data_IF_813592121506
#
_entry.id   IF_813592121506
#
_cell.length_a   1.000
_cell.length_b   1.000
_cell.length_c   1.000
_cell.angle_alpha   90.00
_cell.angle_beta   90.00
_cell.angle_gamma   90.00
#
_symmetry.space_group_name_H-M   'P 1'
#
loop_
_entity.id
_entity.type
_entity.pdbx_description
1 polymer ?
#
# COMPACT_ATOMS: atom_id res chain seq x y z
N UNK A 1 24.11 14.75 4.00
CA UNK A 1 22.75 15.14 2.77
C UNK A 1 23.47 15.59 1.45
N UNK A 2 24.23 16.25 1.61
CA UNK A 2 25.23 16.46 0.40
C UNK A 2 25.00 14.85 -0.42
N UNK A 3 25.44 14.29 -0.51
CA UNK A 3 25.54 12.53 -0.96
C UNK A 3 24.39 12.47 -1.38
N UNK A 4 23.51 12.11 -0.68
CA UNK A 4 21.85 11.65 -0.88
C UNK A 4 21.38 12.62 -2.05
N UNK A 5 21.70 14.00 -2.01
CA UNK A 5 21.41 14.79 -3.43
C UNK A 5 22.30 14.17 -4.37
N UNK A 6 23.44 14.25 -4.69
CA UNK A 6 24.27 14.23 -5.19
C UNK A 6 23.72 12.60 -6.22
N UNK A 7 23.14 11.47 -5.57
CA UNK A 7 22.86 10.32 -5.92
C UNK A 7 21.41 10.05 -6.23
N UNK A 8 20.88 11.41 -6.24
CA UNK A 8 19.62 11.25 -6.33
C UNK A 8 18.29 10.34 -5.38
N UNK A 9 18.65 10.31 -4.08
CA UNK A 9 18.38 9.47 -2.96
C UNK A 9 17.46 10.69 -1.63
N UNK A 10 15.79 10.32 -2.06
CA UNK A 10 15.24 11.78 -1.03
C UNK A 10 15.43 11.42 -0.09
N UNK A 11 15.64 12.50 0.70
CA UNK A 11 15.58 12.16 2.17
C UNK A 11 14.33 12.85 2.68
N UNK A 12 13.33 12.48 3.26
CA UNK A 12 12.31 12.68 3.87
C UNK A 12 12.25 12.50 5.26
N UNK A 13 11.77 13.94 5.89
CA UNK A 13 11.74 14.18 7.41
C UNK A 13 10.26 14.04 7.77
N UNK A 14 9.77 13.32 9.13
CA UNK A 14 8.72 12.70 9.53
C UNK A 14 8.68 13.33 10.73
N UNK A 15 7.37 13.92 11.48
CA UNK A 15 7.38 13.75 12.71
C UNK A 15 7.42 12.94 13.48
N UNK A 16 7.48 12.92 14.72
CA UNK A 16 7.48 11.55 15.94
C UNK A 16 5.93 11.06 15.52
N UNK A 17 4.57 11.53 15.44
CA UNK A 17 3.31 10.61 14.89
C UNK A 17 3.70 9.80 13.83
N UNK A 18 4.71 10.31 12.83
CA UNK A 18 4.69 9.37 11.33
C UNK A 18 3.98 11.01 10.48
N UNK A 19 3.70 11.92 10.52
CA UNK A 19 3.72 12.80 9.57
C UNK A 19 4.53 12.87 8.52
N UNK A 20 4.87 13.34 7.49
CA UNK A 20 5.49 14.00 6.67
C UNK A 20 5.25 15.63 6.86
N UNK A 21 6.48 15.88 6.77
CA UNK A 21 6.96 17.44 7.26
C UNK A 21 8.07 17.90 5.99
N UNK A 22 8.75 17.47 5.41
CA UNK A 22 9.47 18.15 4.15
C UNK A 22 10.50 16.70 3.88
N UNK A 23 10.53 17.44 2.41
CA UNK A 23 11.75 16.14 1.72
C UNK A 23 12.62 17.15 1.17
N UNK A 24 13.75 16.58 0.73
CA UNK A 24 15.60 17.02 0.13
C UNK A 24 15.36 16.44 -0.73
N UNK A 25 15.23 16.88 -2.27
CA UNK A 25 15.48 15.90 -3.24
C UNK A 25 16.44 16.77 -4.39
N UNK A 26 17.22 16.12 -4.90
CA UNK A 26 18.24 16.96 -5.68
C UNK A 26 17.43 17.56 -7.01
N UNK A 27 18.36 18.59 -7.93
CA UNK A 27 17.60 19.18 -9.18
C UNK A 27 16.49 17.62 -10.06
N UNK A 28 15.44 17.96 -10.28
CA UNK A 28 14.55 17.41 -10.90
C UNK A 28 14.92 17.71 -12.18
N UNK A 29 16.12 16.65 -12.71
CA UNK A 29 16.42 16.55 -14.46
C UNK A 29 15.25 16.72 -15.18
N UNK A 30 14.09 16.90 -14.98
CA UNK A 30 12.79 16.26 -15.52
C UNK A 30 12.31 16.10 -16.94
N UNK A 31 12.45 14.83 -17.50
CA UNK A 31 11.90 14.60 -18.59
C UNK A 31 10.37 15.15 -18.79
N UNK A 32 10.24 16.35 -19.10
CA UNK A 32 8.94 17.06 -19.36
C UNK A 32 8.32 16.54 -20.51
N UNK A 33 8.43 16.02 -21.40
CA UNK A 33 8.04 15.17 -22.39
C UNK A 33 7.23 13.98 -22.03
N UNK A 34 7.69 13.13 -20.32
CA UNK A 34 7.28 12.39 -19.83
C UNK A 34 5.86 12.75 -19.00
N UNK A 35 6.00 13.85 -18.45
CA UNK A 35 5.54 14.55 -17.66
C UNK A 35 3.94 15.06 -18.62
N UNK A 36 4.10 15.42 -19.72
CA UNK A 36 3.07 16.12 -20.72
C UNK A 36 2.56 14.27 -20.97
N UNK A 37 3.17 13.23 -21.75
CA UNK A 37 2.59 12.32 -21.95
C UNK A 37 2.07 11.31 -20.40
N UNK A 38 2.33 11.56 -19.65
CA UNK A 38 1.75 11.30 -18.20
C UNK A 38 0.38 11.77 -17.93
N UNK A 39 0.02 12.89 -18.29
CA UNK A 39 -1.08 13.61 -18.26
C UNK A 39 -2.28 13.03 -19.71
N UNK A 40 -1.45 13.08 -20.88
CA UNK A 40 -1.92 12.40 -21.69
C UNK A 40 -2.73 11.16 -21.68
N UNK A 41 -1.99 10.29 -21.02
CA UNK A 41 -2.50 8.87 -20.86
C UNK A 41 -3.37 8.62 -19.82
N UNK A 42 -3.51 9.35 -18.47
CA UNK A 42 -3.89 9.54 -17.78
C UNK A 42 -5.43 9.43 -17.88
N UNK A 43 -5.75 10.78 -18.66
CA UNK A 43 -6.83 11.59 -19.24
C UNK A 43 -7.63 10.10 -20.47
N UNK A 44 -6.64 9.63 -21.12
CA UNK A 44 -6.91 8.71 -22.04
C UNK A 44 -7.70 7.05 -21.51
N UNK A 45 -6.77 6.83 -20.31
CA UNK A 45 -6.46 5.54 -20.02
C UNK A 45 -6.70 5.34 -18.88
N UNK A 46 -6.73 6.33 -18.10
CA UNK A 46 -6.94 6.40 -16.55
C UNK A 46 -8.16 5.46 -15.87
N UNK A 47 -9.50 5.48 -16.56
CA UNK A 47 -9.96 4.33 -15.91
C UNK A 47 -9.52 2.78 -16.08
N UNK A 48 -9.10 2.45 -16.99
CA UNK A 48 -8.42 1.36 -17.29
C UNK A 48 -7.15 0.91 -16.50
N UNK A 49 -6.41 1.55 -16.30
CA UNK A 49 -5.15 1.59 -15.13
C UNK A 49 -5.58 1.67 -13.67
N UNK A 50 -7.07 2.23 -13.13
CA UNK A 50 -7.25 1.98 -11.73
C UNK A 50 -8.39 0.91 -11.65
N UNK A 51 -9.23 0.24 -13.00
CA UNK A 51 -9.47 -1.24 -12.57
C UNK A 51 -8.36 -2.07 -12.53
N UNK A 52 -7.71 -2.16 -13.31
CA UNK A 52 -6.40 -2.89 -13.44
C UNK A 52 -5.80 -2.68 -11.62
N UNK A 53 -5.91 -2.03 -11.54
CA UNK A 53 -4.89 -1.92 -10.14
C UNK A 53 -5.94 -1.91 -9.25
N UNK A 54 -7.20 -1.37 -9.01
CA UNK A 54 -8.27 -2.04 -7.94
C UNK A 54 -8.60 -3.94 -7.91
N UNK A 55 -8.73 -4.65 -9.15
CA UNK A 55 -8.49 -5.85 -9.23
C UNK A 55 -6.99 -6.36 -8.60
N UNK A 56 -5.91 -5.98 -8.91
CA UNK A 56 -4.41 -6.15 -8.23
C UNK A 56 -4.64 -6.16 -6.86
N UNK A 57 -5.06 -5.28 -6.15
CA UNK A 57 -5.74 -5.11 -4.60
C UNK A 57 -6.10 -5.67 -4.45
N UNK A 58 -7.55 -6.02 -4.46
CA UNK A 58 -8.72 -7.07 -4.21
C UNK A 58 -7.89 -8.63 -4.16
N UNK A 59 -6.93 -8.71 -5.56
CA UNK A 59 -6.40 -9.90 -5.31
C UNK A 59 -5.32 -10.59 -4.27
N UNK A 60 -4.58 -9.38 -3.96
CA UNK A 60 -3.72 -9.22 -3.17
C UNK A 60 -4.37 -9.27 -1.60
N UNK A 61 -5.60 -9.07 -1.71
CA UNK A 61 -6.33 -9.19 -0.39
C UNK A 61 -6.39 -10.70 0.36
N UNK A 62 -7.13 -11.12 -1.05
CA UNK A 62 -7.23 -12.47 -1.21
C UNK A 62 -6.44 -13.00 -1.06
N UNK A 63 -5.22 -12.66 -1.48
CA UNK A 63 -3.97 -13.58 -1.42
C UNK A 63 -3.50 -13.82 0.47
N UNK A 64 -3.99 -12.30 0.78
CA UNK A 64 -3.64 -12.51 2.49
C UNK A 64 -4.54 -13.10 3.31
N UNK A 65 -5.37 -13.01 2.67
CA UNK A 65 -6.18 -13.62 3.90
C UNK A 65 -6.00 -15.58 3.26
N UNK A 66 -5.88 -16.18 2.11
CA UNK A 66 -5.51 -17.76 1.93
C UNK A 66 -4.60 -17.72 2.39
N UNK A 67 -3.17 -17.18 2.36
CA UNK A 67 -2.36 -17.63 3.11
C UNK A 67 -2.58 -17.55 4.90
N UNK A 68 -3.42 -17.06 5.50
CA UNK A 68 -3.63 -16.67 6.68
C UNK A 68 -4.82 -18.71 7.30
N UNK A 69 -5.64 -18.31 6.13
CA UNK A 69 -6.51 -19.45 6.46
C UNK A 69 -5.79 -20.98 6.16
N UNK A 70 -4.45 -20.95 5.21
CA UNK A 70 -3.62 -21.63 5.12
C UNK A 70 -2.53 -22.41 6.42
N UNK A 71 -2.15 -21.36 6.88
CA UNK A 71 -1.39 -21.27 8.24
C UNK A 71 -2.18 -21.46 9.46
N UNK A 72 -3.76 -21.23 9.30
CA UNK A 72 -4.60 -21.54 10.54
C UNK A 72 -5.75 -22.42 10.20
N UNK A 73 -5.42 -23.80 10.51
CA UNK A 73 -6.38 -24.42 10.25
C UNK A 73 -8.38 -24.39 10.67
N UNK A 74 -8.01 -23.68 11.94
CA UNK A 74 -9.46 -23.23 12.39
C UNK A 74 -10.14 -22.44 11.46
N UNK A 75 -9.47 -21.58 11.14
CA UNK A 75 -10.20 -20.06 9.76
C UNK A 75 -11.02 -21.00 8.45
N UNK A 76 -10.41 -22.00 8.27
CA UNK A 76 -10.97 -23.12 7.04
C UNK A 76 -12.65 -22.82 7.26
N UNK A 77 -13.27 -23.14 8.13
CA UNK A 77 -14.85 -23.59 8.00
C UNK A 77 -15.58 -22.24 8.83
N UNK A 78 -14.37 -20.96 8.38
CA UNK A 78 -15.17 -19.81 8.78
C UNK A 78 -15.87 -19.07 7.89
N UNK A 79 -17.18 -19.25 8.40
CA UNK A 79 -18.23 -18.68 7.23
C UNK A 79 -18.23 -17.12 6.89
N UNK A 80 -17.27 -16.50 7.97
CA UNK A 80 -17.00 -15.11 7.48
C UNK A 80 -16.23 -14.99 6.52
N UNK A 81 -14.79 -15.74 6.61
CA UNK A 81 -13.80 -16.04 5.80
C UNK A 81 -14.24 -16.30 4.64
N UNK A 82 -14.80 -17.20 4.30
CA UNK A 82 -15.51 -17.57 2.85
C UNK A 82 -16.45 -16.50 2.27
N UNK A 83 -17.13 -16.22 2.90
CA UNK A 83 -17.88 -14.95 2.37
C UNK A 83 -17.55 -13.60 2.22
N UNK A 84 -16.19 -13.35 2.68
CA UNK A 84 -15.55 -12.33 2.52
C UNK A 84 -14.62 -12.86 0.84
N UNK A 85 -14.25 -14.08 1.04
CA UNK A 85 -13.26 -14.51 -0.07
C UNK A 85 -13.93 -14.54 -1.42
N UNK A 86 -15.68 -14.44 -1.22
CA UNK A 86 -16.54 -14.54 -2.22
C UNK A 86 -16.65 -13.21 -2.91
N UNK A 87 -16.92 -12.12 -1.55
CA UNK A 87 -17.18 -10.77 -1.58
C UNK A 87 -16.06 -10.27 -2.43
N UNK A 88 -15.26 -10.55 -2.04
CA UNK A 88 -13.79 -9.86 -3.19
C UNK A 88 -13.67 -10.52 -4.21
N UNK A 89 -13.90 -11.96 -4.61
CA UNK A 89 -13.51 -12.16 -5.57
C UNK A 89 -14.79 -11.32 -6.64
N UNK A 90 -16.23 -11.31 -6.28
CA UNK A 90 -16.84 -10.09 -6.96
C UNK A 90 -16.60 -9.06 -7.24
N UNK A 91 -15.77 -8.36 -6.72
CA UNK A 91 -15.04 -7.05 -6.24
C UNK A 91 -14.68 -7.09 -7.61
N UNK A 92 -13.64 -8.02 -7.72
CA UNK A 92 -12.52 -7.81 -9.15
C UNK A 92 -13.72 -7.83 -10.50
N UNK A 93 -14.48 -8.69 -10.72
CA UNK A 93 -15.27 -9.02 -11.54
C UNK A 93 -16.47 -7.38 -11.43
N UNK A 94 -17.06 -6.99 -10.98
CA UNK A 94 -17.62 -5.86 -11.12
C UNK A 94 -16.21 -4.75 -11.41
N UNK A 95 -15.33 -4.66 -10.83
CA UNK A 95 -14.42 -3.25 -11.05
C UNK A 95 -14.03 -3.49 -12.30
N UNK A 96 -14.17 -4.86 -13.33
CA UNK A 96 -13.70 -5.00 -14.67
C UNK A 96 -14.27 -4.47 -15.53
N UNK A 97 -15.74 -4.56 -15.10
CA UNK A 97 -17.11 -4.27 -15.44
C UNK A 97 -17.53 -2.97 -15.69
N UNK A 98 -16.76 -2.12 -14.54
CA UNK A 98 -17.31 -0.59 -13.92
C UNK A 98 -17.03 0.81 -15.59
N UNK A 99 -17.70 0.99 -15.53
CA UNK A 99 -17.92 2.49 -16.51
C UNK A 99 -17.21 3.89 -16.18
N UNK A 100 -16.89 3.91 -14.92
CA UNK A 100 -16.63 5.12 -14.14
C UNK A 100 -15.81 5.08 -12.83
N UNK A 101 -14.80 5.83 -12.58
CA UNK A 101 -14.31 6.41 -11.57
C UNK A 101 -15.12 6.13 -10.36
N UNK A 102 -16.12 6.68 -10.43
CA UNK A 102 -17.29 6.72 -8.96
C UNK A 102 -17.92 5.53 -8.71
N UNK A 103 -17.84 4.54 -9.73
CA UNK A 103 -18.56 3.31 -9.54
C UNK A 103 -17.12 2.68 -9.07
N UNK A 104 -16.33 2.66 -9.46
CA UNK A 104 -15.19 1.90 -8.73
C UNK A 104 -14.60 2.72 -7.07
N UNK A 105 -14.98 3.49 -7.30
CA UNK A 105 -14.39 4.12 -5.70
C UNK A 105 -15.60 3.40 -4.74
N UNK A 106 -16.87 3.21 -5.68
CA UNK A 106 -18.06 2.51 -4.84
C UNK A 106 -18.03 0.84 -4.53
N UNK A 107 -17.24 0.28 -5.28
CA UNK A 107 -16.87 -0.82 -5.50
C UNK A 107 -15.21 -1.20 -4.32
N UNK A 108 -14.62 -0.23 -4.41
CA UNK A 108 -13.57 -0.14 -3.54
C UNK A 108 -13.90 0.35 -2.11
N UNK A 109 -14.22 0.48 -1.45
CA UNK A 109 -15.44 1.02 -0.44
C UNK A 109 -16.11 -0.57 -0.30
N UNK A 110 -16.52 -1.59 -0.72
CA UNK A 110 -17.32 -2.33 -0.19
C UNK A 110 -16.87 -2.94 -0.39
N UNK A 111 -15.42 -3.52 -1.00
CA UNK A 111 -14.44 -4.30 -0.95
C UNK A 111 -13.39 -4.27 0.16
N UNK A 112 -13.29 -3.27 0.70
CA UNK A 112 -12.32 -2.42 1.69
C UNK A 112 -12.97 -2.72 3.31
N UNK A 113 -14.55 -2.52 2.96
CA UNK A 113 -15.64 -2.93 4.07
C UNK A 113 -15.21 -4.21 4.69
N UNK A 114 -15.63 -5.21 3.69
CA UNK A 114 -15.76 -6.30 3.61
C UNK A 114 -14.17 -7.03 3.90
N UNK A 115 -13.45 -6.01 3.92
CA UNK A 115 -11.68 -7.36 4.14
C UNK A 115 -11.35 -7.03 5.39
N UNK A 116 -11.69 -5.59 5.91
CA UNK A 116 -11.25 -5.07 7.44
C UNK A 116 -12.59 -5.48 8.26
N UNK A 117 -13.79 -5.51 7.76
CA UNK A 117 -14.71 -6.45 8.91
C UNK A 117 -14.07 -8.08 9.17
N UNK A 118 -13.27 -8.90 8.71
CA UNK A 118 -12.75 -9.90 8.69
C UNK A 118 -11.28 -9.50 9.46
N UNK A 119 -10.51 -8.26 9.44
CA UNK A 119 -9.14 -8.28 9.58
C UNK A 119 -8.89 -8.71 10.93
N UNK A 120 -9.59 -8.29 12.21
CA UNK A 120 -9.16 -8.78 13.33
C UNK A 120 -9.13 -10.85 13.43
N UNK A 121 -9.74 -11.16 12.51
CA UNK A 121 -9.66 -12.83 12.63
C UNK A 121 -8.22 -13.18 12.04
N UNK A 122 -7.39 -12.04 11.29
CA UNK A 122 -6.16 -12.32 10.35
C UNK A 122 -5.29 -12.14 11.80
N UNK A 123 -5.84 -11.24 12.55
CA UNK A 123 -4.50 -11.67 13.94
C UNK A 123 -4.60 -12.72 14.64
N UNK A 124 -3.82 -13.76 14.56
CA UNK A 124 -4.08 -14.61 15.29
C UNK A 124 -3.66 -15.48 16.74
N UNK A 125 -2.39 -14.41 16.74
CA UNK A 125 -1.54 -14.18 17.96
C UNK A 125 -1.49 -13.16 19.04
N UNK A 126 -2.47 -12.22 18.95
CA UNK A 126 -2.98 -10.88 19.55
C UNK A 126 -3.58 -10.78 20.32
N UNK A 127 -3.71 -9.81 21.49
CA UNK A 127 -5.07 -9.85 21.88
C UNK A 127 -5.24 -8.15 21.60
N UNK A 128 -4.42 -7.48 20.79
CA UNK A 128 -5.12 -6.16 20.25
C UNK A 128 -6.01 -6.25 19.26
N UNK A 129 -6.28 -7.33 18.62
CA UNK A 129 -7.53 -7.87 17.52
C UNK A 129 -8.51 -7.61 17.93
N UNK A 130 -8.82 -8.02 19.43
CA UNK A 130 -10.10 -7.28 19.89
C UNK A 130 -10.30 -6.01 20.16
N UNK A 131 -9.51 -5.05 19.82
CA UNK A 131 -9.48 -3.37 19.67
C UNK A 131 -9.78 -2.90 18.23
N UNK A 132 -9.26 -3.86 17.80
CA UNK A 132 -9.93 -3.27 16.01
C UNK A 132 -11.77 -3.98 16.24
N UNK A 133 -12.47 -2.82 15.56
CA UNK A 133 -13.53 -3.38 15.01
C UNK A 133 -13.81 -2.58 13.49
N UNK A 134 -13.15 -1.96 12.85
CA UNK A 134 -13.31 -0.97 11.72
C UNK A 134 -12.36 -0.13 11.41
N UNK A 135 -12.03 0.04 10.19
CA UNK A 135 -10.46 0.63 9.74
C UNK A 135 -11.69 2.37 10.01
N UNK A 136 -10.36 2.80 10.80
CA UNK A 136 -10.40 4.51 10.97
C UNK A 136 -9.21 4.93 10.92
N UNK A 137 -8.87 6.22 10.75
CA UNK A 137 -7.74 6.51 10.06
C UNK A 137 -7.15 7.99 10.35
N UNK A 138 -8.27 8.65 10.95
CA UNK A 138 -7.94 9.83 11.45
C UNK A 138 -8.80 10.61 12.44
N UNK A 139 -8.38 10.82 13.94
CA UNK A 139 -7.09 9.89 13.90
C UNK A 139 -7.28 8.34 14.40
N UNK A 140 -6.41 7.61 14.03
CA UNK A 140 -6.46 5.99 14.53
C UNK A 140 -7.30 5.82 16.03
N UNK A 141 -8.29 5.10 16.36
CA UNK A 141 -8.98 5.11 17.48
C UNK A 141 -8.37 3.39 18.14
N UNK A 142 -7.75 3.00 17.76
CA UNK A 142 -7.07 1.58 18.54
C UNK A 142 -5.81 1.09 17.88
N UNK A 143 -4.70 0.25 18.66
CA UNK A 143 -3.66 0.04 18.25
C UNK A 143 -3.23 -0.40 16.52
N UNK A 144 -4.02 -1.34 16.27
CA UNK A 144 -4.47 -2.04 15.08
C UNK A 144 -4.24 -0.64 13.87
N UNK A 145 -5.11 0.23 13.88
CA UNK A 145 -5.44 1.18 13.08
C UNK A 145 -4.23 1.94 12.81
N UNK A 146 -3.04 2.43 14.34
CA UNK A 146 -2.37 3.23 14.60
C UNK A 146 -1.53 2.73 13.99
N UNK A 147 -0.96 1.18 13.86
CA UNK A 147 0.34 0.49 12.91
C UNK A 147 -0.05 0.46 11.59
N UNK A 148 -1.46 0.38 11.46
CA UNK A 148 -1.64 0.35 9.64
C UNK A 148 -1.65 1.59 8.84
N UNK A 149 -2.14 2.92 9.96
CA UNK A 149 -1.59 4.03 9.08
C UNK A 149 -0.66 4.89 9.01
N UNK A 150 0.54 4.09 10.02
CA UNK A 150 1.51 4.55 10.32
C UNK A 150 2.45 3.92 8.87
N UNK A 151 2.24 2.41 8.92
CA UNK A 151 2.99 1.80 7.59
C UNK A 151 2.39 2.20 6.34
N UNK A 152 1.22 2.80 5.97
CA UNK A 152 0.56 3.08 4.81
C UNK A 152 1.29 4.48 4.44
N UNK A 153 1.90 5.24 5.81
CA UNK A 153 2.35 6.76 5.73
C UNK A 153 3.80 6.47 4.92
N UNK A 154 4.60 5.18 5.06
CA UNK A 154 6.11 5.05 5.17
C UNK A 154 5.59 4.19 3.97
N UNK A 155 4.88 3.76 2.85
CA UNK A 155 4.65 2.88 1.69
C UNK A 155 4.15 4.40 0.96
N UNK A 156 3.54 5.87 1.37
CA UNK A 156 3.07 6.82 0.43
C UNK A 156 4.64 7.65 0.48
N UNK A 157 5.01 7.78 1.53
CA UNK A 157 6.63 8.32 1.32
C UNK A 157 7.62 7.66 0.16
N UNK A 158 7.67 5.77 -0.08
CA UNK A 158 8.80 5.28 -1.07
C UNK A 158 8.36 5.21 -2.07
N UNK A 159 6.37 5.43 -2.48
CA UNK A 159 6.05 5.70 -3.46
C UNK A 159 6.68 6.60 -4.28
N UNK A 160 5.92 7.77 -3.51
CA UNK A 160 5.95 9.16 -3.81
C UNK A 160 7.78 9.43 -4.06
N UNK A 161 8.48 8.95 -3.15
CA UNK A 161 10.33 9.04 -3.86
C UNK A 161 10.65 8.33 -5.39
N UNK A 162 10.00 7.50 -5.31
CA UNK A 162 9.88 6.32 -6.24
C UNK A 162 9.21 6.90 -7.38
N UNK A 163 8.24 7.20 -7.77
CA UNK A 163 7.58 8.32 -8.73
C UNK A 163 8.40 9.23 -9.17
N UNK A 164 9.04 10.15 -8.73
CA UNK A 164 9.76 11.07 -8.81
C UNK A 164 11.11 10.97 -9.02
N UNK A 165 11.61 9.82 -8.88
CA UNK A 165 13.45 9.21 -9.05
C UNK A 165 13.13 8.85 -10.56
N UNK A 166 12.18 7.88 -11.11
CA UNK A 166 11.96 8.09 -12.52
C UNK A 166 10.99 8.95 -13.60
N UNK A 167 10.98 10.35 -13.10
CA UNK A 167 10.40 11.35 -13.69
C UNK A 167 9.42 11.62 -13.74
N UNK A 168 8.26 10.98 -12.93
CA UNK A 168 6.89 10.84 -12.62
C UNK A 168 6.34 12.26 -11.88
N UNK A 169 5.33 13.41 -12.30
CA UNK A 169 4.88 13.62 -11.15
C UNK A 169 4.27 13.22 -10.68
N UNK A 170 4.17 13.23 -8.96
CA UNK A 170 3.71 11.94 -7.96
C UNK A 170 1.94 12.52 -7.64
N UNK A 171 1.81 14.17 -8.20
CA UNK A 171 0.97 14.41 -7.97
C UNK A 171 -0.33 14.48 -8.68
N UNK A 172 0.29 14.30 -9.95
CA UNK A 172 -0.74 13.59 -11.36
C UNK A 172 -1.40 12.07 -11.44
N UNK A 173 -2.12 11.92 -10.66
CA UNK A 173 -2.52 10.49 -10.41
C UNK A 173 -4.07 10.26 -11.96
N UNK A 174 -4.06 9.18 -11.65
CA UNK A 174 -5.80 8.46 -12.75
C UNK A 174 -6.63 7.75 -12.25
N UNK A 175 -6.55 7.69 -10.84
CA UNK A 175 -7.76 7.16 -9.73
C UNK A 175 -8.02 7.97 -8.50
N UNK A 176 -7.12 8.11 -8.13
CA UNK A 176 -7.38 9.33 -6.94
C UNK A 176 -7.60 10.63 -7.35
N UNK A 177 -8.67 11.40 -7.30
CA UNK A 177 -9.29 13.03 -7.70
C UNK A 177 -7.75 13.92 -7.76
N UNK A 178 -7.77 14.62 -8.19
CA UNK A 178 -6.53 15.52 -8.30
C UNK A 178 -6.85 16.44 -6.94
N UNK A 179 -5.86 16.73 -6.44
CA UNK A 179 -6.60 17.85 -5.15
C UNK A 179 -4.80 18.24 -4.72
N UNK A 180 -5.13 20.08 -4.46
CA UNK A 180 -3.73 20.60 -3.88
C UNK A 180 -3.57 19.87 -2.79
N UNK A 181 -2.06 19.60 -2.62
CA UNK A 181 -1.46 18.71 -1.66
C UNK A 181 -1.61 17.66 -1.41
N UNK A 182 -2.36 17.03 -2.51
CA UNK A 182 -2.06 15.31 -2.09
C UNK A 182 -1.69 14.96 -3.44
N UNK A 183 -0.37 13.97 -2.98
CA UNK A 183 0.09 13.30 -4.22
C UNK A 183 -0.67 11.88 -4.88
N UNK A 184 -1.46 12.47 -5.54
CA UNK A 184 -2.48 11.64 -5.92
C UNK A 184 -2.11 10.47 -6.58
N UNK A 185 -0.68 10.60 -7.75
CA UNK A 185 -0.30 9.22 -8.22
C UNK A 185 0.33 8.31 -7.24
N UNK A 186 0.77 8.60 -6.03
CA UNK A 186 1.38 8.30 -5.03
C UNK A 186 0.90 7.37 -4.04
N UNK A 187 -0.61 8.15 -4.08
CA UNK A 187 -1.85 7.25 -3.95
C UNK A 187 -2.29 6.06 -4.75
N UNK A 188 -2.43 6.48 -5.63
CA UNK A 188 -2.61 5.17 -6.49
C UNK A 188 -1.74 4.08 -6.52
N UNK A 189 -0.33 4.49 -6.47
CA UNK A 189 0.48 3.63 -6.34
C UNK A 189 0.59 2.83 -5.64
N UNK A 190 0.14 3.33 -4.03
CA UNK A 190 0.18 2.53 -2.98
C UNK A 190 -0.98 1.66 -2.81
N UNK A 191 -1.78 1.86 -4.10
CA UNK A 191 -3.08 1.09 -3.60
C UNK A 191 -2.80 -0.84 -3.86
N UNK A 192 -1.73 -1.08 -4.83
CA UNK A 192 -1.11 -1.90 -5.19
C UNK A 192 -0.11 -2.77 -3.93
N UNK A 193 0.45 -1.94 -2.94
CA UNK A 193 1.77 -2.39 -2.23
C UNK A 193 0.81 -2.56 -1.29
N UNK A 194 -0.25 -2.30 -0.76
CA UNK A 194 -1.11 -1.90 0.37
C UNK A 194 -0.84 -3.50 0.99
N UNK A 195 -1.35 -4.42 0.31
CA UNK A 195 -1.37 -5.90 0.45
C UNK A 195 0.21 -6.56 1.50
N UNK A 196 1.22 -5.78 0.90
CA UNK A 196 2.47 -5.71 1.42
C UNK A 196 2.39 -5.19 3.34
N UNK A 197 1.93 -4.02 2.95
CA UNK A 197 2.28 -3.09 4.41
C UNK A 197 1.28 -4.02 5.37
N UNK A 198 -0.45 -4.29 5.22
CA UNK A 198 -0.98 -4.97 5.65
C UNK A 198 -0.81 -6.64 6.17
N UNK A 199 0.46 -7.36 5.53
CA UNK A 199 0.88 -8.08 5.60
C UNK A 199 1.81 -8.15 6.68
N UNK A 200 2.81 -7.01 6.70
CA UNK A 200 3.81 -6.89 7.61
C UNK A 200 3.55 -6.57 9.11
N UNK A 201 2.25 -5.80 8.70
CA UNK A 201 1.46 -5.15 10.39
C UNK A 201 0.75 -6.55 10.86
N UNK A 202 0.49 -7.62 10.13
CA UNK A 202 0.17 -9.26 10.63
C UNK A 202 0.98 -9.68 11.03
N UNK A 203 2.39 -9.63 10.39
CA UNK A 203 3.27 -10.35 11.02
C UNK A 203 3.97 -9.64 12.33
N UNK A 204 3.82 -8.26 12.39
CA UNK A 204 4.02 -7.58 13.76
C UNK A 204 3.35 -7.98 15.38
N UNK A 205 2.17 -8.42 14.91
CA UNK A 205 0.87 -8.82 15.73
C UNK A 205 1.32 -10.13 16.16
N UNK A 206 1.17 -10.88 14.93
CA UNK A 206 0.99 -12.49 14.94
C UNK A 206 2.37 -12.99 16.11
N UNK A 207 3.32 -12.34 15.39
CA UNK A 207 4.44 -12.42 16.19
C UNK A 207 4.96 -11.46 17.59
N UNK A 208 3.66 -10.82 17.93
CA UNK A 208 4.08 -10.31 19.30
C UNK A 208 5.17 -9.35 19.29
N UNK A 209 5.32 -8.97 18.17
CA UNK A 209 6.90 -7.49 18.20
C UNK A 209 6.37 -6.38 18.55
N UNK A 210 4.98 -6.11 18.47
CA UNK A 210 4.22 -5.06 19.25
C UNK A 210 3.48 -5.46 19.72
N UNK A 211 3.24 -4.63 20.87
CA UNK A 211 2.23 -5.30 21.88
C UNK A 211 1.44 -4.07 23.19
N UNK A 212 0.49 -4.17 23.60
CA UNK A 212 -0.20 -2.66 24.47
C UNK A 212 0.71 -1.54 24.87
N UNK A 213 1.62 -2.17 25.29
CA UNK A 213 2.37 -1.21 26.03
C UNK A 213 3.44 -0.14 24.91
N UNK A 214 3.53 -0.50 23.73
CA UNK A 214 3.90 0.35 22.64
C UNK A 214 3.18 1.14 22.30
N UNK A 215 2.20 2.00 22.98
CA UNK A 215 1.11 3.05 22.69
C UNK A 215 0.87 3.92 23.29
N UNK A 216 0.57 4.81 23.45
CA UNK A 216 0.30 6.30 24.40
C UNK A 216 -1.22 6.34 23.71
N UNK A 217 -2.20 6.65 24.26
CA UNK A 217 -3.96 7.05 24.32
C UNK A 217 -3.48 8.13 24.71
N UNK A 218 -4.37 9.48 23.72
CA UNK A 218 -3.90 10.87 23.72
C UNK A 218 -5.46 10.82 24.26
N UNK A 219 -5.48 12.13 24.90
CA UNK A 219 -6.89 12.80 25.07
C UNK A 219 -8.19 13.20 24.54
N UNK A 220 -7.76 12.99 23.32
CA UNK A 220 -8.52 13.18 21.44
C UNK A 220 -9.15 11.62 21.55
N UNK A 221 -8.19 10.70 22.33
CA UNK A 221 -8.86 9.27 21.97
C UNK A 221 -8.14 8.79 20.84
N UNK A 222 -6.83 9.76 20.22
CA UNK A 222 -6.38 9.19 19.34
C UNK A 222 -5.32 8.17 19.85
N UNK A 223 -4.92 6.99 19.21
CA UNK A 223 -3.93 5.82 19.95
C UNK A 223 -3.11 6.13 18.67
N UNK A 224 -1.89 6.62 19.49
CA UNK A 224 -0.25 6.63 18.71
C UNK A 224 0.82 5.57 19.10
N UNK A 225 1.55 5.17 18.23
CA UNK A 225 2.91 4.33 18.72
C UNK A 225 3.96 5.65 19.61
N UNK A 226 4.55 4.83 20.48
CA UNK A 226 5.28 5.65 21.66
C UNK A 226 6.62 5.72 20.88
N UNK A 227 7.61 6.22 21.58
CA UNK A 227 8.98 5.96 21.30
C UNK A 227 9.77 4.86 20.60
N UNK A 228 9.29 3.69 21.78
CA UNK A 228 10.18 1.91 21.72
C UNK A 228 9.21 0.95 20.46
N UNK A 229 7.33 1.55 20.42
CA UNK A 229 6.84 0.85 18.91
C UNK A 229 7.19 1.72 17.51
N UNK A 230 7.26 2.81 17.67
CA UNK A 230 8.39 3.02 16.63
C UNK A 230 9.32 2.88 16.02
N UNK A 231 10.37 2.75 17.18
CA UNK A 231 11.37 1.81 16.96
C UNK A 231 11.64 0.95 16.60
N UNK A 232 10.90 -0.36 17.28
CA UNK A 232 10.08 -1.74 16.94
C UNK A 232 10.00 -1.78 15.29
N UNK A 233 8.95 -0.75 15.04
CA UNK A 233 7.87 -1.24 13.80
C UNK A 233 8.84 -0.76 12.90
N UNK A 234 9.70 0.64 12.68
CA UNK A 234 10.54 0.98 12.05
C UNK A 234 11.85 0.10 11.68
N UNK A 235 12.51 -0.49 12.65
CA UNK A 235 13.40 -1.79 12.28
C UNK A 235 13.08 -2.78 12.10
N UNK A 236 11.70 -3.43 12.18
CA UNK A 236 11.36 -4.49 11.49
C UNK A 236 11.12 -3.78 9.57
N UNK A 237 10.88 -3.05 9.60
CA UNK A 237 10.21 -2.24 8.16
C UNK A 237 11.69 -2.46 7.61
N UNK A 238 12.87 -1.44 8.10
CA UNK A 238 14.15 -1.82 6.98
C UNK A 238 14.48 -3.25 7.11
N UNK A 239 13.97 -4.19 8.13
CA UNK A 239 14.21 -6.01 7.97
C UNK A 239 13.44 -6.57 6.29
N UNK A 240 12.31 -5.89 6.48
CA UNK A 240 11.46 -6.15 5.76
C UNK A 240 11.28 -5.80 4.21
N UNK A 241 12.04 -4.98 4.14
CA UNK A 241 12.65 -4.13 2.85
C UNK A 241 13.63 -4.90 2.46
N UNK A 242 14.89 -5.32 3.04
CA UNK A 242 15.68 -6.36 2.57
C UNK A 242 15.40 -7.69 2.29
N UNK A 243 14.50 -8.23 2.51
CA UNK A 243 13.58 -9.63 2.19
C UNK A 243 13.53 -9.58 0.72
N UNK A 244 13.20 -10.39 0.14
CA UNK A 244 12.80 -10.80 -1.25
C UNK A 244 11.49 -11.30 -1.81
N UNK A 245 11.45 -10.65 -2.89
CA UNK A 245 9.66 -11.59 -3.31
C UNK A 245 10.20 -11.94 -4.65
N UNK A 246 9.55 -12.45 -5.23
CA UNK A 246 9.78 -12.73 -6.30
C UNK A 246 8.34 -11.86 -7.67
N UNK A 247 9.11 -11.16 -8.65
CA UNK A 247 8.88 -10.53 -9.14
C UNK A 247 7.94 -10.99 -11.06
N UNK A 248 6.77 -10.89 -11.24
CA UNK A 248 6.16 -11.60 -12.71
C UNK A 248 6.46 -11.48 -13.56
N UNK A 249 6.23 -9.99 -13.94
CA UNK A 249 6.80 -9.42 -15.05
C UNK A 249 8.07 -9.55 -15.35
N UNK A 250 8.63 -8.87 -14.23
CA UNK A 250 10.85 -9.21 -14.27
C UNK A 250 10.90 -10.83 -13.68
N UNK A 251 10.06 -11.63 -13.64
CA UNK A 251 10.90 -13.17 -13.22
C UNK A 251 12.41 -13.12 -12.65
N UNK A 252 11.93 -12.04 -11.72
CA UNK A 252 12.94 -12.69 -10.63
C UNK A 252 13.16 -12.23 -9.28
N UNK A 253 13.83 -12.24 -8.21
CA UNK A 253 13.64 -11.75 -6.98
C UNK A 253 14.16 -10.26 -6.92
N UNK A 254 13.20 -9.54 -6.53
CA UNK A 254 13.32 -8.01 -6.02
C UNK A 254 12.93 -7.54 -4.10
N UNK A 255 14.21 -7.34 -3.99
CA UNK A 255 13.85 -6.89 -2.35
C UNK A 255 12.81 -5.90 -2.45
N UNK A 256 11.95 -6.03 -1.36
CA UNK A 256 10.59 -5.03 -1.01
C UNK A 256 10.89 -3.78 -1.01
N UNK A 257 11.87 -3.71 -0.32
CA UNK A 257 12.21 -1.75 -0.70
C UNK A 257 12.65 -1.56 -2.04
N UNK A 258 12.49 -2.31 -2.74
CA UNK A 258 12.63 -1.98 -4.25
C UNK A 258 11.53 -1.93 -5.44
N UNK A 259 10.35 -2.21 -4.46
CA UNK A 259 9.11 -2.69 -5.41
C UNK A 259 8.74 -1.20 -5.56
N UNK A 260 8.57 -0.08 -4.96
CA UNK A 260 7.90 1.29 -5.25
C UNK A 260 8.67 1.82 -6.86
N UNK A 261 9.72 1.57 -7.05
CA UNK A 261 10.86 1.94 -7.90
C UNK A 261 10.61 0.98 -8.85
N UNK A 262 10.90 0.10 -9.19
CA UNK A 262 10.27 -1.20 -9.83
C UNK A 262 8.54 -0.45 -10.80
N UNK A 263 7.99 -0.72 -10.10
CA UNK A 263 5.97 -0.60 -10.62
C UNK A 263 6.62 1.10 -10.86
N UNK A 264 7.24 1.89 -10.41
CA UNK A 264 6.99 3.66 -10.97
C UNK A 264 8.07 3.31 -12.32
N UNK A 265 9.16 2.59 -12.44
CA UNK A 265 9.65 2.51 -13.88
C UNK A 265 8.56 1.93 -14.68
N UNK A 266 7.83 0.76 -14.90
CA UNK A 266 7.41 -0.15 -15.45
C UNK A 266 5.86 1.28 -15.84
N UNK A 267 5.35 1.84 -14.77
CA UNK A 267 4.76 2.77 -14.84
C UNK A 267 4.84 3.54 -16.41
N UNK A 268 6.39 4.73 -15.89
CA UNK A 268 7.20 5.54 -16.62
C UNK A 268 7.21 4.85 -17.93
N UNK A 269 7.64 3.31 -18.49
CA UNK A 269 7.57 3.06 -19.62
C UNK A 269 6.20 2.49 -20.32
N UNK A 270 5.56 2.25 -19.75
CA UNK A 270 3.96 2.40 -20.33
C UNK A 270 3.41 3.98 -20.79
N UNK A 271 3.89 4.93 -19.44
CA UNK A 271 3.42 6.57 -20.62
C UNK A 271 4.27 6.54 -21.39
N UNK A 272 5.44 6.08 -21.40
CA UNK A 272 6.33 6.48 -22.73
C UNK A 272 6.33 5.44 -23.80
N UNK A 273 4.99 5.13 -23.57
CA UNK A 273 4.35 3.99 -24.87
C UNK A 273 5.64 2.96 -25.18
N UNK A 274 6.51 2.23 -24.25
CA UNK A 274 7.18 1.08 -24.62
C UNK A 274 6.78 -0.13 -24.16
N UNK A 275 5.32 0.01 -23.10
CA UNK A 275 4.59 -1.55 -23.00
C UNK A 275 2.91 -0.65 -23.74
N UNK A 276 2.24 -1.78 -23.87
CA UNK A 276 0.96 -1.66 -24.29
C UNK A 276 0.18 -1.22 -22.69
N UNK A 277 0.56 -2.24 -21.97
CA UNK A 277 -0.36 -2.28 -20.94
C UNK A 277 0.58 -2.41 -19.74
N UNK A 278 0.05 -1.15 -18.71
CA UNK A 278 0.58 -1.51 -16.91
C UNK A 278 0.14 -2.84 -15.93
N UNK A 279 0.55 -3.73 -16.01
CA UNK A 279 0.54 -4.73 -14.95
C UNK A 279 1.10 -3.96 -13.43
N UNK A 280 0.13 -4.22 -12.63
CA UNK A 280 0.14 -3.80 -11.50
C UNK A 280 0.67 -5.46 -10.37
N UNK A 281 1.57 -4.19 -9.65
CA UNK A 281 2.09 -6.02 -8.71
C UNK A 281 0.91 -7.36 -8.25
N UNK A 282 1.37 -8.17 -8.66
CA UNK A 282 0.29 -9.06 -7.75
C UNK A 282 1.14 -10.26 -7.00
N UNK A 283 1.06 -10.21 -5.65
CA UNK A 283 1.36 -11.47 -4.31
C UNK A 283 0.87 -12.65 -4.93
N UNK A 284 2.15 -13.55 -5.73
CA UNK A 284 1.98 -14.84 -6.09
C UNK A 284 2.66 -15.77 -5.12
N UNK A 285 2.15 -16.92 -5.22
CA UNK A 285 2.87 -17.91 -4.30
C UNK A 285 3.83 -17.90 -5.00
N UNK A 286 5.31 -18.12 -4.67
CA UNK A 286 6.22 -18.69 -5.86
C UNK A 286 6.26 -20.73 -5.61
N UNK A 287 5.93 -20.85 -6.39
CA UNK A 287 6.06 -22.47 -6.51
C UNK A 287 6.85 -22.45 -7.01
N UNK A 288 7.29 -23.42 -5.51
CA UNK A 288 9.01 -24.19 -5.57
C UNK A 288 8.71 -25.17 -6.47
#
# INVERSE_FOLDING_TARGET
MGECVKKRIPINFMSPEGRFLAKVFGETKGNVFLRVEQINRFRENGLQLAKNEMAAKFSNCIYTMRRTIHDHAELREDAAMTKALQGLTEGIEKAEECDSVDSLLGIEGNCASIYFGIFSKLITGNNLAETFRYRNKRPPLDPVNAILSFVYTLEMIDCSAALETVGLDSYIGYYHALRSGRASLACDLVEELRGIGERFVLTLLNLKVISEVDFDKQLTGAVLLNDSGRKKLLTKWQEKKRTEVYHPVLKENVPYGLLPYVQSNLLAKYVRGEMEEYIPLLLKRTVK
#
